data_IF_033247905058
#
_entry.id   IF_033247905058
#
_cell.length_a   1.000
_cell.length_b   1.000
_cell.length_c   1.000
_cell.angle_alpha   90.00
_cell.angle_beta   90.00
_cell.angle_gamma   90.00
#
_symmetry.space_group_name_H-M   'P 1'
#
loop_
_entity.id
_entity.type
_entity.pdbx_description
1 polymer ?
#
# COMPACT_ATOMS: atom_id res chain seq x y z
N UNK A 1 8.21 15.20 15.79
CA UNK A 1 9.39 16.04 15.97
C UNK A 1 9.13 17.10 14.58
N UNK A 2 9.12 17.98 14.90
CA UNK A 2 9.67 19.28 14.07
C UNK A 2 10.20 18.96 12.90
N UNK A 3 9.97 19.48 12.22
CA UNK A 3 10.58 19.35 10.69
C UNK A 3 12.30 20.08 10.31
N UNK A 4 12.62 20.58 11.43
CA UNK A 4 13.93 21.15 11.23
C UNK A 4 15.13 20.03 11.87
N UNK A 5 14.54 19.20 12.66
CA UNK A 5 15.77 18.09 13.00
C UNK A 5 16.61 17.31 12.22
N UNK A 6 15.59 17.08 10.81
CA UNK A 6 15.85 15.76 10.08
C UNK A 6 16.61 16.64 9.42
N UNK A 7 17.53 15.59 8.41
CA UNK A 7 18.69 15.52 7.51
C UNK A 7 18.04 15.93 5.94
N UNK A 8 18.63 16.35 5.37
CA UNK A 8 18.48 16.75 3.88
C UNK A 8 17.81 15.73 3.10
N UNK A 9 16.89 15.76 2.33
CA UNK A 9 16.35 14.48 1.49
C UNK A 9 17.73 14.22 0.38
N UNK A 10 17.75 13.02 0.26
CA UNK A 10 19.07 11.89 -0.15
C UNK A 10 18.91 11.93 -1.31
N UNK A 11 19.00 13.25 -2.46
CA UNK A 11 18.37 12.69 -4.26
C UNK A 11 19.22 11.98 -4.47
N UNK A 12 20.52 11.47 -4.35
CA UNK A 12 21.60 10.29 -4.93
C UNK A 12 20.85 9.09 -4.50
N UNK A 13 20.30 8.79 -3.35
CA UNK A 13 19.71 7.35 -3.15
C UNK A 13 18.55 6.62 -4.29
N UNK A 14 19.30 5.40 -4.94
CA UNK A 14 18.87 4.76 -6.17
C UNK A 14 18.43 3.25 -5.54
N UNK A 15 17.45 2.66 -5.93
CA UNK A 15 17.07 1.41 -5.29
C UNK A 15 18.03 0.20 -6.25
N UNK A 16 18.92 -0.48 -5.26
CA UNK A 16 19.76 -1.26 -5.51
C UNK A 16 19.71 -2.62 -5.37
N UNK A 17 19.88 -4.21 -6.34
CA UNK A 17 19.04 -5.14 -6.02
C UNK A 17 20.53 -5.78 -5.62
N UNK A 18 21.05 -6.46 -4.34
CA UNK A 18 21.66 -7.18 -3.29
C UNK A 18 21.69 -8.82 -3.49
N UNK A 19 21.97 -9.60 -3.21
CA UNK A 19 21.93 -11.02 -2.97
C UNK A 19 21.22 -11.08 -1.65
N UNK A 20 20.70 -12.12 -1.40
CA UNK A 20 19.81 -12.48 -0.25
C UNK A 20 20.66 -12.13 1.05
N UNK A 21 20.08 -11.38 2.37
CA UNK A 21 21.05 -11.33 3.53
C UNK A 21 21.16 -13.01 4.26
N UNK A 22 21.01 -14.02 3.77
CA UNK A 22 21.82 -15.36 3.91
C UNK A 22 21.83 -15.72 2.90
N UNK A 23 22.98 -16.04 1.86
CA UNK A 23 23.15 -16.47 0.72
C UNK A 23 23.01 -18.39 0.89
N UNK A 24 23.74 -18.42 2.28
CA UNK A 24 24.19 -20.09 2.77
C UNK A 24 22.87 -20.75 3.32
N UNK A 25 21.66 -20.23 3.62
CA UNK A 25 20.72 -20.54 3.82
C UNK A 25 20.22 -22.52 3.30
N UNK A 26 19.81 -22.84 4.55
CA UNK A 26 19.23 -24.04 4.11
C UNK A 26 18.28 -24.54 4.67
N UNK A 27 17.59 -25.24 4.07
CA UNK A 27 16.04 -26.29 4.45
C UNK A 27 16.68 -26.44 6.02
N UNK A 28 15.36 -26.40 6.83
CA UNK A 28 15.62 -26.57 8.27
C UNK A 28 16.40 -25.65 9.06
N UNK A 29 17.22 -24.86 8.33
CA UNK A 29 18.36 -24.41 9.67
C UNK A 29 17.69 -23.23 10.48
N UNK A 30 18.16 -23.41 11.61
CA UNK A 30 16.95 -22.53 12.70
C UNK A 30 18.09 -21.37 12.79
N UNK A 31 17.08 -19.96 12.83
CA UNK A 31 17.73 -18.51 12.63
C UNK A 31 18.96 -18.50 13.74
N UNK A 32 18.91 -18.94 14.85
CA UNK A 32 20.19 -19.05 15.55
C UNK A 32 21.09 -19.71 15.12
N UNK A 33 21.49 -20.40 13.70
CA UNK A 33 22.72 -21.12 13.21
C UNK A 33 23.25 -19.85 12.83
N UNK A 34 23.08 -18.13 12.61
CA UNK A 34 23.90 -17.03 12.30
C UNK A 34 24.12 -16.16 12.96
N UNK A 35 25.08 -15.21 13.68
CA UNK A 35 25.30 -14.42 14.06
C UNK A 35 24.41 -12.99 14.64
N UNK A 36 23.65 -13.23 12.99
CA UNK A 36 22.55 -11.66 13.04
C UNK A 36 21.38 -12.52 13.24
N UNK A 37 21.20 -13.65 13.45
CA UNK A 37 19.63 -14.54 13.83
C UNK A 37 20.25 -15.03 15.18
N UNK A 38 21.01 -15.20 15.59
CA UNK A 38 20.96 -14.74 17.17
C UNK A 38 21.06 -13.79 17.92
N UNK A 39 21.78 -12.66 17.60
CA UNK A 39 21.39 -10.97 17.83
C UNK A 39 19.74 -10.82 17.66
N UNK A 40 19.01 -11.27 16.75
CA UNK A 40 17.76 -11.06 16.64
C UNK A 40 17.01 -11.99 17.82
N UNK A 41 17.23 -13.09 17.78
CA UNK A 41 16.25 -13.38 18.77
C UNK A 41 16.74 -13.48 20.65
N UNK A 42 17.36 -12.68 20.99
CA UNK A 42 17.88 -12.10 22.19
C UNK A 42 17.10 -11.23 22.16
N UNK A 43 16.32 -10.57 21.64
CA UNK A 43 15.46 -9.54 21.21
C UNK A 43 14.28 -10.01 22.32
N UNK A 44 13.89 -11.65 22.12
CA UNK A 44 12.64 -12.04 22.69
C UNK A 44 12.72 -12.32 24.27
N UNK A 45 14.22 -12.00 24.80
CA UNK A 45 14.62 -12.06 26.36
C UNK A 45 13.65 -10.30 26.92
N UNK A 46 13.52 -9.48 26.42
CA UNK A 46 12.97 -8.02 26.65
C UNK A 46 11.42 -8.52 26.95
N UNK A 47 10.81 -9.72 26.61
CA UNK A 47 9.23 -10.21 26.52
C UNK A 47 8.60 -9.10 25.59
N UNK A 48 7.11 -9.72 25.65
CA UNK A 48 6.02 -9.25 25.02
C UNK A 48 5.04 -8.86 25.73
N UNK A 49 4.70 -7.47 24.91
CA UNK A 49 3.70 -6.15 25.06
C UNK A 49 2.62 -6.94 24.60
N UNK A 50 1.73 -7.70 25.31
CA UNK A 50 0.48 -8.41 24.88
C UNK A 50 -0.81 -7.42 24.78
N UNK A 51 -1.26 -6.85 24.10
CA UNK A 51 -2.41 -6.09 24.02
C UNK A 51 -3.98 -7.11 23.28
N UNK A 52 -5.22 -7.07 24.37
CA UNK A 52 -5.83 -7.46 24.19
C UNK A 52 -7.10 -6.36 23.64
N UNK A 53 -7.16 -6.45 22.16
CA UNK A 53 -7.80 -5.82 20.92
C UNK A 53 -9.31 -5.01 21.88
N UNK A 54 -9.85 -6.39 22.23
CA UNK A 54 -11.50 -6.04 22.84
C UNK A 54 -11.36 -4.60 23.99
N UNK A 55 -10.26 -5.00 25.28
CA UNK A 55 -10.35 -3.74 25.71
C UNK A 55 -9.36 -2.58 25.52
N UNK A 56 -8.67 -2.47 24.84
CA UNK A 56 -7.56 -1.60 24.18
C UNK A 56 -8.55 -0.11 23.18
N UNK A 57 -7.73 0.81 24.14
CA UNK A 57 -8.32 2.43 23.29
C UNK A 57 -8.39 1.59 22.03
N UNK A 58 -9.39 2.40 20.64
CA UNK A 58 -9.19 2.05 19.65
C UNK A 58 -8.25 3.15 18.94
N UNK A 59 -7.85 4.26 19.38
CA UNK A 59 -6.70 4.53 18.87
C UNK A 59 -5.34 4.81 18.80
N UNK A 60 -4.90 4.19 20.36
CA UNK A 60 -3.58 3.71 20.79
C UNK A 60 -3.49 2.07 19.26
N UNK A 61 -4.67 1.24 19.28
CA UNK A 61 -4.77 -0.15 18.42
C UNK A 61 -4.40 0.57 17.08
N UNK A 62 -5.09 1.58 16.71
CA UNK A 62 -4.81 1.90 15.18
C UNK A 62 -4.01 2.22 15.27
N UNK A 63 -3.04 3.31 16.23
CA UNK A 63 -1.64 3.69 15.79
C UNK A 63 -0.57 2.74 16.11
N UNK A 64 -0.99 1.28 16.54
CA UNK A 64 0.21 -0.13 16.80
C UNK A 64 -0.36 -0.38 15.55
N UNK A 65 -1.34 -0.72 14.78
CA UNK A 65 -1.36 -1.65 13.35
C UNK A 65 -1.02 -0.75 12.09
N UNK A 66 -1.18 0.72 12.38
CA UNK A 66 -0.34 1.46 11.31
C UNK A 66 1.19 1.48 11.40
N UNK A 67 1.59 1.60 12.63
CA UNK A 67 2.98 1.39 12.65
C UNK A 67 3.96 0.12 12.48
N UNK A 68 2.87 -1.11 12.97
CA UNK A 68 3.33 -2.69 12.74
C UNK A 68 3.03 -3.06 11.33
N UNK A 69 2.25 -2.15 10.82
CA UNK A 69 1.64 -3.21 9.09
C UNK A 69 2.25 -1.70 8.60
N UNK A 70 4.02 -2.43 7.94
CA UNK A 70 4.42 -1.31 6.93
C UNK A 70 5.29 -2.00 6.42
N UNK A 71 6.06 -1.47 5.20
CA UNK A 71 5.50 -0.30 4.44
C UNK A 71 4.18 -0.44 3.86
N UNK A 72 3.06 0.18 3.70
CA UNK A 72 1.49 0.20 3.13
C UNK A 72 1.90 0.87 1.66
N UNK A 73 1.50 0.20 0.71
CA UNK A 73 1.44 1.16 -0.50
C UNK A 73 0.04 2.32 -0.79
N UNK A 74 0.11 3.02 -1.44
CA UNK A 74 -0.61 4.49 -1.76
C UNK A 74 -1.85 4.18 -2.63
N UNK A 75 -2.82 4.16 -2.72
CA UNK A 75 -3.73 4.43 -3.37
C UNK A 75 -4.23 5.97 -3.47
N UNK A 76 -3.30 6.64 -4.72
CA UNK A 76 -4.36 8.07 -5.28
C UNK A 76 -5.42 8.13 -5.83
N UNK A 77 -6.57 8.44 -5.64
CA UNK A 77 -7.99 7.86 -5.82
C UNK A 77 -8.48 8.88 -6.40
N UNK A 78 -9.08 9.08 -7.18
CA UNK A 78 -9.64 9.98 -8.01
C UNK A 78 -11.58 9.61 -8.08
N UNK A 79 -12.01 10.54 -8.17
CA UNK A 79 -13.97 10.35 -8.09
C UNK A 79 -14.65 11.30 -8.86
N UNK A 80 -16.02 10.83 -8.96
CA UNK A 80 -16.88 12.16 -9.53
C UNK A 80 -17.95 11.79 -8.86
N UNK A 81 -18.50 12.87 -7.68
CA UNK A 81 -19.92 12.90 -7.56
C UNK A 81 -21.13 12.67 -8.64
N UNK A 82 -22.60 12.15 -8.19
CA UNK A 82 -23.53 12.53 -9.19
C UNK A 82 -23.88 13.79 -9.80
N UNK A 83 -23.14 14.62 -8.77
CA UNK A 83 -23.53 16.25 -9.08
C UNK A 83 -22.40 16.81 -9.64
N UNK A 84 -21.21 16.05 -10.02
CA UNK A 84 -20.08 16.05 -11.19
C UNK A 84 -18.85 16.82 -10.32
N UNK A 85 -18.86 16.93 -9.16
CA UNK A 85 -18.07 17.33 -8.33
C UNK A 85 -16.83 16.20 -8.03
N UNK A 86 -15.29 16.77 -8.45
CA UNK A 86 -14.13 15.90 -8.74
C UNK A 86 -13.24 15.77 -7.09
N UNK A 87 -13.32 14.74 -6.69
CA UNK A 87 -12.20 14.27 -6.26
C UNK A 87 -11.33 13.76 -6.03
N UNK A 88 -10.41 13.88 -5.07
CA UNK A 88 -8.89 13.53 -5.27
C UNK A 88 -8.54 13.06 -3.84
N UNK A 89 -7.72 11.67 -3.24
CA UNK A 89 -7.53 11.37 -2.03
C UNK A 89 -6.66 10.52 -1.69
N UNK A 90 -5.74 10.38 -1.00
CA UNK A 90 -4.64 8.88 -0.95
C UNK A 90 -5.63 8.34 0.36
N UNK A 91 -4.84 6.59 0.05
CA UNK A 91 -5.07 6.41 1.01
C UNK A 91 -3.85 5.02 1.15
N UNK A 92 -3.60 4.34 2.15
CA UNK A 92 -2.78 3.58 2.50
C UNK A 92 -3.51 2.32 3.18
N UNK A 93 -4.46 1.80 3.00
CA UNK A 93 -5.45 0.51 2.97
C UNK A 93 -5.64 -0.08 1.85
N UNK A 94 -4.52 0.11 1.13
CA UNK A 94 -4.68 -0.99 -0.88
C UNK A 94 -3.56 -1.55 -1.01
N UNK A 95 -4.26 -2.74 -1.74
CA UNK A 95 -3.88 -3.76 -2.16
C UNK A 95 -4.27 -4.11 -3.25
N UNK A 96 -3.20 -5.29 -4.27
CA UNK A 96 -3.49 -6.27 -5.17
C UNK A 96 -4.79 -7.47 -4.47
N UNK A 97 -5.95 -8.18 -4.92
CA UNK A 97 -6.66 -8.94 -4.79
C UNK A 97 -5.91 -10.23 -5.06
N UNK A 98 -6.44 -10.11 -6.60
CA UNK A 98 -5.94 -11.14 -8.16
C UNK A 98 -5.78 -10.62 -9.09
N UNK A 99 -4.93 -11.19 -9.90
CA UNK A 99 -4.60 -10.96 -11.48
C UNK A 99 -5.64 -11.81 -12.65
N UNK A 100 -6.38 -12.27 -11.85
CA UNK A 100 -7.16 -12.57 -12.85
C UNK A 100 -9.02 -13.20 -12.31
N UNK A 101 -10.10 -12.52 -12.53
CA UNK A 101 -10.04 -11.29 -13.24
C UNK A 101 -8.83 -10.14 -12.09
N UNK A 102 -8.39 -9.12 -13.02
CA UNK A 102 -7.75 -8.22 -11.99
C UNK A 102 -8.20 -7.21 -11.17
N UNK A 103 -8.38 -7.49 -9.73
CA UNK A 103 -9.18 -6.64 -8.96
C UNK A 103 -7.73 -6.39 -7.78
N UNK A 104 -8.27 -4.70 -7.47
CA UNK A 104 -7.76 -4.03 -6.35
C UNK A 104 -8.40 -4.01 -4.98
N UNK A 105 -7.75 -3.83 -3.63
CA UNK A 105 -8.92 -3.53 -2.94
C UNK A 105 -8.28 -2.08 -2.20
N UNK A 106 -9.53 -1.77 -1.81
CA UNK A 106 -9.02 -0.21 -1.14
C UNK A 106 -10.03 0.00 0.24
N UNK A 107 -9.45 0.53 1.34
CA UNK A 107 -10.05 0.60 2.57
C UNK A 107 -10.19 2.14 2.60
N UNK A 108 -11.58 2.52 2.90
CA UNK A 108 -11.99 4.20 3.27
C UNK A 108 -12.65 3.98 4.05
N UNK A 109 -11.90 4.66 5.63
CA UNK A 109 -11.89 4.74 7.35
C UNK A 109 -13.55 5.66 7.49
N UNK A 110 -14.90 5.24 7.87
CA UNK A 110 -15.71 5.60 7.57
C UNK A 110 -15.35 6.96 8.74
N UNK A 111 -15.75 8.41 8.76
CA UNK A 111 -15.96 9.30 9.67
C UNK A 111 -16.64 9.68 10.77
N UNK A 112 -16.76 10.15 12.06
CA UNK A 112 -17.77 9.68 12.88
C UNK A 112 -19.43 10.48 12.15
N UNK A 113 -19.15 11.16 11.50
CA UNK A 113 -19.76 11.96 10.75
C UNK A 113 -20.59 11.63 9.66
N UNK A 114 -19.88 11.07 8.60
CA UNK A 114 -20.48 11.05 7.35
C UNK A 114 -19.19 9.42 6.57
N UNK A 115 -19.59 8.84 5.79
CA UNK A 115 -18.89 7.88 4.86
C UNK A 115 -17.79 8.89 4.07
N UNK A 116 -16.59 8.56 3.85
CA UNK A 116 -15.75 9.28 2.92
C UNK A 116 -16.55 9.61 2.05
N UNK A 117 -16.26 11.05 1.23
CA UNK A 117 -16.90 11.34 -0.02
C UNK A 117 -16.75 10.26 -1.33
N UNK A 118 -14.96 9.94 -1.40
CA UNK A 118 -14.51 8.96 -1.97
C UNK A 118 -15.75 7.61 -2.51
N UNK A 119 -15.34 6.94 -0.86
CA UNK A 119 -16.24 6.31 -0.93
C UNK A 119 -17.66 6.35 -1.47
N UNK A 120 -18.47 6.98 -1.27
CA UNK A 120 -19.72 7.54 -1.10
C UNK A 120 -19.80 7.77 -2.86
N UNK A 121 -18.80 8.55 -3.47
CA UNK A 121 -18.80 8.98 -4.81
C UNK A 121 -18.89 7.20 -6.12
N UNK A 122 -17.33 6.25 -5.26
CA UNK A 122 -17.71 5.44 -5.89
C UNK A 122 -18.89 4.25 -6.23
N UNK A 123 -19.46 4.24 -4.98
CA UNK A 123 -20.83 3.89 -4.47
C UNK A 123 -21.95 3.97 -5.69
N UNK A 124 -21.96 5.76 -5.56
CA UNK A 124 -22.97 6.23 -6.59
C UNK A 124 -22.67 5.84 -8.20
N UNK A 125 -21.58 6.67 -8.28
CA UNK A 125 -21.27 6.38 -9.71
C UNK A 125 -20.29 5.07 -10.62
N UNK A 126 -20.20 4.04 -9.65
CA UNK A 126 -19.00 2.87 -9.84
C UNK A 126 -18.12 3.38 -10.48
N UNK A 127 -17.39 4.37 -10.47
CA UNK A 127 -15.96 4.71 -11.20
C UNK A 127 -15.34 5.28 -10.88
N UNK A 128 -14.03 4.97 -10.74
CA UNK A 128 -12.68 5.57 -10.49
C UNK A 128 -11.47 5.04 -10.80
N UNK A 129 -10.60 6.53 -10.51
CA UNK A 129 -8.83 5.89 -10.91
C UNK A 129 -8.23 5.92 -9.83
N UNK A 130 -7.17 4.71 -9.47
CA UNK A 130 -6.26 4.60 -8.83
C UNK A 130 -4.79 5.23 -9.30
N UNK A 131 -4.30 6.02 -8.82
CA UNK A 131 -2.67 6.37 -9.35
C UNK A 131 -1.62 6.52 -8.22
N UNK A 132 -0.73 5.53 -8.84
CA UNK A 132 0.54 5.47 -7.87
C UNK A 132 1.38 6.54 -7.66
N UNK A 133 1.48 7.08 -6.39
CA UNK A 133 2.56 8.42 -5.98
C UNK A 133 3.80 7.76 -5.84
N UNK A 134 4.76 8.57 -6.84
CA UNK A 134 6.10 8.84 -7.36
C UNK A 134 6.45 9.60 -5.92
N UNK A 135 8.11 9.33 -6.19
CA UNK A 135 8.40 10.77 -4.67
C UNK A 135 8.71 12.29 -5.29
N UNK A 136 8.32 12.82 -6.51
CA UNK A 136 8.67 13.58 -6.87
C UNK A 136 7.22 14.67 -6.87
N UNK A 137 6.47 14.26 -6.67
CA UNK A 137 5.24 14.84 -6.20
C UNK A 137 4.14 14.64 -4.86
N UNK A 138 4.73 14.03 -4.16
CA UNK A 138 4.43 13.20 -2.89
C UNK A 138 4.10 14.37 -2.00
N UNK A 139 4.23 15.31 -1.68
CA UNK A 139 3.55 16.89 -1.14
C UNK A 139 2.32 17.02 -2.06
N UNK A 140 2.01 16.81 -3.36
CA UNK A 140 1.25 17.63 -3.78
C UNK A 140 -0.49 16.63 -3.75
N UNK A 141 -0.14 15.54 -3.68
CA UNK A 141 -0.77 14.36 -2.96
C UNK A 141 -0.97 14.46 -1.79
N UNK A 142 0.00 14.70 -1.00
CA UNK A 142 -0.33 14.69 0.75
C UNK A 142 -1.59 16.10 0.77
N UNK A 143 -1.06 16.99 0.43
CA UNK A 143 -1.94 18.16 0.55
C UNK A 143 -3.02 17.60 0.15
N UNK A 144 -3.83 16.68 -0.44
CA UNK A 144 -5.42 15.92 -0.74
C UNK A 144 -5.40 14.85 0.51
N UNK A 145 -4.83 14.77 1.25
CA UNK A 145 -5.27 14.40 2.95
C UNK A 145 -5.86 15.14 3.39
N UNK A 146 -6.24 16.86 3.18
CA UNK A 146 -6.68 17.31 4.12
C UNK A 146 -8.10 17.44 4.67
N UNK A 147 -8.57 17.47 5.24
CA UNK A 147 -10.38 16.97 5.77
C UNK A 147 -10.96 18.60 5.11
N UNK A 148 -11.14 18.35 3.61
CA UNK A 148 -12.00 19.36 2.77
C UNK A 148 -13.53 19.08 3.11
N UNK A 149 -14.13 20.11 2.65
CA UNK A 149 -15.78 20.06 2.81
C UNK A 149 -15.98 19.34 1.43
N UNK A 150 -17.00 18.89 1.32
CA UNK A 150 -17.52 17.81 0.00
C UNK A 150 -17.65 18.53 -0.94
N UNK A 151 -17.84 19.67 -1.39
CA UNK A 151 -18.49 20.92 -2.22
C UNK A 151 -16.73 21.53 -2.46
N UNK A 152 -15.64 21.68 -1.79
CA UNK A 152 -14.41 21.78 -2.05
C UNK A 152 -13.19 20.61 -2.77
N UNK A 153 -12.94 20.24 -4.37
CA UNK A 153 -12.54 19.57 -4.74
C UNK A 153 -10.83 19.45 -4.30
N UNK A 154 -10.45 18.79 -4.42
CA UNK A 154 -8.96 18.45 -3.87
C UNK A 154 -7.77 19.03 -4.71
N UNK A 155 -8.20 18.52 -6.28
CA UNK A 155 -7.77 18.97 -7.73
C UNK A 155 -6.81 19.90 -7.91
N UNK A 156 -7.67 21.47 -7.48
CA UNK A 156 -6.66 22.92 -7.85
C UNK A 156 -5.76 22.97 -6.62
N UNK A 157 -5.98 22.45 -5.10
CA UNK A 157 -4.93 22.37 -4.45
C UNK A 157 -3.70 21.37 -4.70
N UNK A 158 -3.85 20.69 -5.21
CA UNK A 158 -3.18 19.51 -5.21
C UNK A 158 -1.59 20.04 -6.66
N UNK A 159 -2.23 21.08 -7.16
CA UNK A 159 -1.11 21.56 -8.80
C UNK A 159 -0.95 20.44 -9.31
N UNK A 160 -1.57 19.19 -9.12
CA UNK A 160 -1.47 18.18 -10.87
C UNK A 160 -2.10 18.11 -11.42
N UNK A 161 -1.88 17.15 -12.42
CA UNK A 161 -2.65 17.86 -13.81
C UNK A 161 -3.83 16.40 -14.19
N UNK A 162 -4.90 16.74 -14.72
CA UNK A 162 -6.12 16.12 -14.89
C UNK A 162 -6.06 15.51 -16.10
N UNK A 163 -5.71 14.09 -16.47
CA UNK A 163 -5.73 13.73 -18.30
C UNK A 163 -7.29 12.88 -18.20
N UNK A 164 -7.81 12.50 -19.26
CA UNK A 164 -8.66 11.94 -19.86
C UNK A 164 -8.59 9.88 -19.35
N UNK A 165 -9.18 9.24 -18.91
CA UNK A 165 -9.48 8.55 -18.54
C UNK A 165 -10.09 7.81 -20.59
N UNK A 166 -10.08 6.35 -20.23
CA UNK A 166 -10.38 5.93 -21.65
C UNK A 166 -11.55 5.10 -21.63
N UNK A 167 -12.23 4.41 -20.54
CA UNK A 167 -13.02 3.88 -19.90
C UNK A 167 -13.93 4.54 -18.82
N UNK A 168 -13.51 4.64 -17.78
CA UNK A 168 -14.09 5.92 -16.44
C UNK A 168 -14.54 7.15 -16.80
N UNK A 169 -14.96 8.13 -16.03
CA UNK A 169 -15.76 9.28 -15.89
C UNK A 169 -14.36 9.95 -15.16
N UNK A 170 -13.79 9.56 -13.92
CA UNK A 170 -13.14 10.25 -13.06
C UNK A 170 -11.45 9.80 -13.94
N UNK A 171 -10.76 11.25 -13.80
CA UNK A 171 -9.62 11.51 -14.27
C UNK A 171 -8.32 10.97 -13.65
N UNK A 172 -7.34 10.53 -14.86
CA UNK A 172 -5.92 9.75 -14.17
C UNK A 172 -5.20 11.16 -13.62
N UNK A 173 -4.45 10.94 -13.00
CA UNK A 173 -3.27 12.02 -12.56
C UNK A 173 -1.76 11.84 -13.85
N UNK A 174 -2.08 12.70 -14.33
CA UNK A 174 -0.82 13.08 -15.86
C UNK A 174 0.27 12.44 -14.48
N UNK A 175 0.57 13.27 -14.07
CA UNK A 175 2.17 12.79 -13.00
C UNK A 175 2.30 11.41 -12.69
N UNK A 176 1.30 10.94 -12.25
CA UNK A 176 1.33 9.35 -12.23
C UNK A 176 1.83 8.51 -13.39
N UNK A 177 2.84 7.85 -13.12
CA UNK A 177 3.72 7.19 -14.17
C UNK A 177 2.48 5.01 -14.42
N UNK A 178 2.18 5.35 -13.41
CA UNK A 178 1.28 4.01 -13.29
C UNK A 178 -0.27 4.24 -12.57
N UNK A 179 -1.18 4.00 -13.46
CA UNK A 179 -3.21 4.16 -12.83
C UNK A 179 -3.43 3.55 -13.94
N UNK A 180 -4.35 3.19 -12.64
CA UNK A 180 -5.78 2.49 -12.93
C UNK A 180 -6.82 3.03 -13.18
N UNK A 181 -7.60 2.53 -14.45
CA UNK A 181 -8.94 2.58 -14.08
C UNK A 181 -10.18 1.45 -13.93
N UNK A 182 -10.75 1.54 -13.02
CA UNK A 182 -11.30 0.69 -11.91
C UNK A 182 -12.70 1.38 -12.09
N UNK A 183 -13.63 -0.02 -12.22
CA UNK A 183 -14.97 -0.26 -12.03
C UNK A 183 -15.44 -0.70 -10.53
N UNK A 184 -16.51 -0.12 -10.09
CA UNK A 184 -16.92 -0.80 -8.98
C UNK A 184 -17.28 -2.25 -8.40
N UNK A 185 -16.14 -3.15 -8.21
CA UNK A 185 -16.98 -4.63 -8.63
C UNK A 185 -17.79 -5.10 -6.84
N UNK A 186 -17.51 -4.75 -6.00
CA UNK A 186 -18.19 -4.67 -4.62
C UNK A 186 -17.93 -3.93 -3.27
N UNK A 187 -18.64 -3.45 -2.68
CA UNK A 187 -18.14 -3.20 -1.51
C UNK A 187 -18.70 -4.07 -0.23
N UNK A 188 -17.67 -3.92 0.71
CA UNK A 188 -17.93 -4.45 2.34
C UNK A 188 -18.09 -3.81 3.37
N UNK A 189 -19.20 -3.54 4.20
CA UNK A 189 -19.24 -2.80 4.89
C UNK A 189 -18.92 -3.47 6.16
N UNK A 190 -17.85 -2.71 6.82
CA UNK A 190 -17.05 -3.41 8.06
C UNK A 190 -17.61 -2.74 9.54
N UNK A 191 -18.61 -3.60 9.90
CA UNK A 191 -19.38 -3.17 10.95
C UNK A 191 -18.83 -3.93 12.40
N UNK A 192 -18.73 -3.05 13.48
CA UNK A 192 -17.70 -3.32 14.50
C UNK A 192 -19.25 -4.01 15.15
N UNK A 193 -18.54 -5.68 15.94
CA UNK A 193 -19.12 -6.72 15.93
C UNK A 193 -20.06 -6.36 17.11
N UNK A 194 -19.88 -5.20 18.26
CA UNK A 194 -20.30 -5.14 19.22
C UNK A 194 -21.31 -3.84 19.08
N UNK A 195 -20.29 -2.73 18.98
CA UNK A 195 -21.30 -1.51 18.64
C UNK A 195 -21.92 -1.46 17.45
N UNK A 196 -22.31 -2.38 16.63
CA UNK A 196 -22.94 -2.13 15.66
C UNK A 196 -22.54 -0.86 14.23
N UNK A 197 -21.71 -0.09 14.32
CA UNK A 197 -21.09 1.00 14.11
C UNK A 197 -20.52 0.22 12.88
N UNK A 198 -20.82 1.21 11.79
CA UNK A 198 -20.02 1.05 10.68
C UNK A 198 -18.86 1.44 10.09
N UNK A 199 -17.52 1.51 10.69
CA UNK A 199 -16.24 1.65 10.79
C UNK A 199 -15.97 1.99 9.47
N UNK A 200 -15.72 1.33 8.90
CA UNK A 200 -14.74 0.99 7.14
C UNK A 200 -15.76 0.77 6.37
N UNK A 201 -15.38 1.15 4.93
CA UNK A 201 -16.48 0.72 3.83
C UNK A 201 -14.59 -0.28 2.54
N UNK A 202 -14.88 -1.44 2.93
CA UNK A 202 -13.96 -1.76 1.91
C UNK A 202 -14.27 -2.10 0.22
N UNK A 203 -13.85 -1.55 -0.42
CA UNK A 203 -14.28 -1.62 -1.84
C UNK A 203 -13.21 -2.45 -2.57
N UNK A 204 -13.96 -3.10 -3.50
CA UNK A 204 -13.16 -4.16 -4.60
C UNK A 204 -13.22 -3.56 -5.99
N UNK A 205 -11.90 -2.79 -6.62
CA UNK A 205 -12.33 -2.34 -7.68
C UNK A 205 -11.91 -3.10 -8.51
N UNK A 206 -12.78 -3.28 -9.80
CA UNK A 206 -12.01 -4.72 -11.40
C UNK A 206 -11.90 -3.29 -11.70
N UNK A 207 -10.59 -3.67 -12.47
CA UNK A 207 -9.20 -3.02 -12.94
C UNK A 207 -9.82 -3.29 -14.52
N UNK A 208 -10.10 -2.00 -15.50
CA UNK A 208 -10.19 -2.16 -17.16
C UNK A 208 -9.33 -2.03 -17.80
N UNK A 209 -8.40 -0.50 -17.41
CA UNK A 209 -7.38 -0.11 -17.67
C UNK A 209 -6.20 0.08 -16.99
N UNK A 210 -4.83 -0.55 -17.29
CA UNK A 210 -3.81 0.14 -16.73
C UNK A 210 -2.95 1.37 -17.58
N UNK A 211 -3.11 1.93 -17.26
CA UNK A 211 -1.82 2.73 -17.79
C UNK A 211 -0.98 2.92 -17.25
N UNK A 212 0.86 2.86 -18.24
CA UNK A 212 2.29 2.49 -17.78
C UNK A 212 2.69 3.29 -18.01
N UNK A 213 3.53 4.62 -18.11
CA UNK A 213 4.85 5.53 -18.57
C UNK A 213 5.61 4.47 -19.26
N UNK A 214 5.80 4.09 -20.87
CA UNK A 214 7.22 3.71 -21.35
C UNK A 214 8.36 3.65 -21.09
N UNK A 215 8.65 4.99 -19.90
CA UNK A 215 9.78 4.77 -19.51
C UNK A 215 10.06 4.14 -18.29
N UNK A 216 9.25 3.62 -17.86
CA UNK A 216 9.13 2.71 -16.16
C UNK A 216 9.09 1.31 -16.86
N UNK A 217 9.07 0.87 -18.27
CA UNK A 217 8.86 -0.27 -18.72
C UNK A 217 10.65 -0.87 -18.59
N UNK A 218 10.51 -2.15 -17.84
CA UNK A 218 11.84 -3.00 -18.32
C UNK A 218 11.75 -3.75 -19.55
N UNK A 219 12.70 -4.19 -20.29
CA UNK A 219 12.80 -5.24 -20.96
C UNK A 219 12.09 -6.23 -21.27
N UNK A 220 11.38 -6.66 -20.16
CA UNK A 220 9.85 -7.91 -19.80
C UNK A 220 8.98 -7.43 -19.93
N UNK A 221 8.75 -5.99 -20.20
CA UNK A 221 6.89 -5.70 -19.97
C UNK A 221 6.92 -5.33 -18.11
N UNK A 222 7.44 -5.47 -17.29
CA UNK A 222 7.23 -5.13 -16.38
C UNK A 222 8.05 -3.59 -15.36
N UNK A 223 6.56 -3.20 -14.46
CA UNK A 223 7.57 -1.68 -14.16
C UNK A 223 9.17 -2.50 -13.37
N UNK A 224 9.93 -1.11 -13.82
CA UNK A 224 11.27 -0.76 -13.16
C UNK A 224 11.34 -0.23 -11.20
N UNK A 225 10.53 -0.52 -10.48
CA UNK A 225 10.40 -0.04 -9.12
C UNK A 225 11.72 1.31 -8.90
N UNK A 226 12.72 1.02 -9.26
CA UNK A 226 13.73 2.09 -9.51
C UNK A 226 13.41 3.32 -10.43
N UNK A 227 12.84 3.17 -11.15
CA UNK A 227 12.40 4.24 -12.17
C UNK A 227 11.27 4.76 -11.76
N UNK A 228 9.93 4.08 -11.03
CA UNK A 228 8.50 4.51 -10.75
C UNK A 228 8.92 5.23 -9.38
N UNK A 229 9.90 5.02 -8.81
CA UNK A 229 10.07 5.62 -7.57
C UNK A 229 8.54 6.01 -6.75
N UNK A 230 8.21 4.93 -6.24
CA UNK A 230 7.10 4.75 -5.39
C UNK A 230 7.41 4.98 -4.21
N UNK A 231 6.08 6.06 -3.16
CA UNK A 231 6.66 6.04 -2.30
C UNK A 231 5.66 5.16 -1.59
N UNK A 232 5.66 4.89 0.29
CA UNK A 232 4.96 4.14 1.13
C UNK A 232 4.43 5.10 1.78
N UNK A 233 3.34 4.79 2.65
CA UNK A 233 3.16 5.34 4.08
C UNK A 233 3.56 4.19 5.06
N UNK A 234 4.21 4.80 6.22
CA UNK A 234 4.52 4.42 7.38
C UNK A 234 3.68 4.32 8.51
N UNK A 235 4.24 4.47 9.84
CA UNK A 235 3.27 4.73 11.11
C UNK A 235 3.56 6.07 10.82
N UNK A 236 2.15 6.91 11.91
CA UNK A 236 2.18 8.38 11.81
C UNK A 236 2.44 8.91 10.68
N UNK A 237 2.76 10.15 10.78
CA UNK A 237 2.87 10.83 9.43
C UNK A 237 4.13 10.70 8.17
N UNK A 238 4.60 9.37 8.82
CA UNK A 238 5.90 9.23 8.15
C UNK A 238 5.90 8.66 6.99
N UNK A 239 6.75 8.95 5.69
CA UNK A 239 6.40 8.15 4.11
C UNK A 239 8.23 7.43 4.31
N UNK A 240 8.24 6.94 3.16
CA UNK A 240 9.57 5.90 2.91
C UNK A 240 9.61 6.00 1.31
N UNK A 241 10.58 5.88 0.61
CA UNK A 241 10.96 5.62 -0.15
C UNK A 241 11.16 4.20 -0.59
N UNK A 242 11.17 3.33 -1.83
CA UNK A 242 11.61 2.11 -1.95
C UNK A 242 13.03 1.67 -2.06
N UNK A 243 13.89 1.71 -0.93
CA UNK A 243 14.90 1.26 -0.64
C UNK A 243 15.86 0.15 -1.46
N UNK A 244 16.55 -0.70 -1.07
CA UNK A 244 17.73 -1.37 -1.55
C UNK A 244 16.74 -3.15 -1.42
N UNK A 245 16.60 -3.39 -2.41
CA UNK A 245 16.32 -5.39 -2.60
C UNK A 245 17.14 -5.94 -2.69
N UNK A 246 16.60 -7.33 -2.43
CA UNK A 246 17.18 -8.52 -2.40
C UNK A 246 16.62 -9.47 -3.50
N UNK A 247 17.35 -10.03 -4.48
CA UNK A 247 16.58 -10.94 -5.00
C UNK A 247 16.85 -12.60 -4.46
N UNK A 248 15.75 -13.09 -3.90
CA UNK A 248 15.29 -14.31 -3.61
C UNK A 248 14.48 -15.37 -4.56
N UNK A 249 14.69 -16.42 -4.71
CA UNK A 249 14.11 -17.22 -5.86
C UNK A 249 13.28 -18.06 -5.35
N UNK A 250 12.08 -18.05 -5.65
CA UNK A 250 11.16 -18.67 -5.56
C UNK A 250 11.69 -20.51 -5.61
N UNK A 251 11.20 -21.20 -4.57
CA UNK A 251 11.73 -22.45 -4.53
C UNK A 251 10.84 -23.37 -5.39
N UNK A 252 10.94 -24.14 -6.03
CA UNK A 252 10.54 -25.23 -6.95
C UNK A 252 10.00 -26.39 -6.32
N UNK A 253 8.89 -26.92 -5.90
CA UNK A 253 9.12 -27.88 -5.58
C UNK A 253 9.95 -29.25 -6.48
N UNK A 254 9.10 -28.94 -7.58
CA UNK A 254 10.30 -29.73 -8.52
C UNK A 254 11.59 -30.35 -8.70
N UNK A 255 12.19 -29.38 -8.45
CA UNK A 255 13.94 -29.12 -8.69
C UNK A 255 14.35 -29.26 -7.38
N UNK A 256 13.61 -29.14 -5.90
CA UNK A 256 13.65 -29.18 -4.90
C UNK A 256 13.65 -30.04 -3.62
N UNK A 257 13.17 -31.29 -4.03
CA UNK A 257 11.69 -32.21 -3.58
C UNK A 257 12.74 -33.04 -2.44
N UNK A 258 14.01 -33.29 -2.83
CA UNK A 258 15.17 -34.26 -1.83
C UNK A 258 15.56 -33.35 -0.88
N UNK A 259 15.69 -32.13 -0.89
CA UNK A 259 16.74 -31.51 -0.05
C UNK A 259 15.79 -31.20 0.96
N UNK A 260 14.31 -31.03 0.53
CA UNK A 260 13.44 -30.53 1.27
C UNK A 260 12.85 -31.80 2.13
N UNK A 261 12.72 -32.74 1.75
CA UNK A 261 12.36 -34.25 2.60
C UNK A 261 13.21 -34.48 3.58
N UNK A 262 14.35 -34.41 3.21
CA UNK A 262 15.65 -34.62 3.90
C UNK A 262 15.46 -33.63 4.79
N UNK A 263 15.20 -32.72 5.08
CA UNK A 263 14.75 -31.45 6.20
C UNK A 263 13.62 -31.63 6.64
N UNK A 264 12.69 -31.91 6.36
CA UNK A 264 11.06 -32.82 7.23
C UNK A 264 11.31 -33.76 8.10
N UNK A 265 11.57 -34.80 7.27
CA UNK A 265 12.05 -36.13 7.62
C UNK A 265 12.84 -36.01 8.92
N UNK A 266 14.29 -35.29 8.81
CA UNK A 266 14.54 -35.51 9.97
C UNK A 266 14.63 -34.75 11.02
N UNK A 267 13.35 -33.49 11.28
CA UNK A 267 12.85 -33.22 12.38
C UNK A 267 11.98 -33.95 13.25
N UNK A 268 11.81 -35.17 12.55
CA UNK A 268 10.35 -36.20 13.75
C UNK A 268 10.98 -37.45 14.58
N UNK A 269 12.56 -37.24 14.24
CA UNK A 269 13.28 -38.39 15.21
C UNK A 269 13.92 -37.48 16.43
#
# INVERSE_FOLDING_TARGET
MAQNDTPPFDRSLSLKFTQTPNPQWTYGQQLDATPEGKAWLEGEKAGWKVVDTEKEDPMKLYALMTSGIVPRPIAFVSTISEDGVENLSPFSWFNMVTHSPPLVSLCCSNGPARVKDTAANIAATRQFTVNIISEPWVEAANACAVDAPAAVGEWPLSGLTKTASLHVKPARVQESAFSMECELHQTVEIVHPVTGVNTTTMILGLVKYVHVRNDMLTARGTVDPARLRPVARLGDISYARVGDGFRLRRPVWADEAEAIRAATEGANE
#
